data_IF_748849828588
#
_entry.id   IF_748849828588
#
_cell.length_a   1.000
_cell.length_b   1.000
_cell.length_c   1.000
_cell.angle_alpha   90.00
_cell.angle_beta   90.00
_cell.angle_gamma   90.00
#
_symmetry.space_group_name_H-M   'P 1'
#
loop_
_entity.id
_entity.type
_entity.pdbx_description
1 polymer ?
#
# COMPACT_ATOMS: atom_id res chain seq x y z
N UNK A 1 17.38 3.31 2.02
CA UNK A 1 15.86 2.42 2.17
C UNK A 1 16.16 0.96 2.73
N UNK A 2 17.39 0.38 1.67
CA UNK A 2 17.62 -1.18 1.56
C UNK A 2 18.19 -1.95 2.96
N UNK A 3 18.35 -1.17 3.72
CA UNK A 3 18.64 -1.65 5.41
C UNK A 3 17.08 -1.86 5.74
N UNK A 4 16.00 -1.07 5.40
CA UNK A 4 14.44 -1.26 6.28
C UNK A 4 14.31 -2.71 5.52
N UNK A 5 14.48 -2.77 4.22
CA UNK A 5 13.67 -4.10 3.26
C UNK A 5 14.64 -5.49 3.93
N UNK A 6 16.03 -5.50 4.27
CA UNK A 6 16.44 -6.22 4.83
C UNK A 6 16.29 -6.83 6.46
N UNK A 7 16.16 -5.77 7.00
CA UNK A 7 15.71 -6.26 8.58
C UNK A 7 14.21 -6.39 8.72
N UNK A 8 13.40 -6.11 7.96
CA UNK A 8 11.90 -6.72 7.48
C UNK A 8 11.91 -7.78 7.17
N UNK A 9 12.40 -8.42 6.26
CA UNK A 9 13.21 -10.15 5.72
C UNK A 9 13.45 -10.73 7.17
N UNK A 10 14.55 -10.00 7.90
CA UNK A 10 14.44 -10.98 9.19
C UNK A 10 13.59 -11.13 10.11
N UNK A 11 12.53 -10.72 9.92
CA UNK A 11 11.48 -9.66 10.52
C UNK A 11 10.31 -10.88 10.80
N UNK A 12 9.97 -10.96 10.08
CA UNK A 12 8.55 -11.73 9.02
C UNK A 12 8.67 -13.05 9.15
N UNK A 13 7.55 -13.62 9.08
CA UNK A 13 7.51 -14.98 8.86
C UNK A 13 7.53 -15.37 7.72
N UNK A 14 7.94 -16.41 6.99
CA UNK A 14 8.38 -17.29 5.61
C UNK A 14 7.30 -16.52 4.91
N UNK A 15 6.72 -16.50 3.58
CA UNK A 15 6.21 -16.32 2.56
C UNK A 15 4.99 -15.19 2.79
N UNK A 16 5.77 -14.57 4.19
CA UNK A 16 5.30 -12.78 3.75
C UNK A 16 5.47 -12.31 2.32
N UNK A 17 4.65 -11.22 1.96
CA UNK A 17 4.80 -10.35 1.04
C UNK A 17 4.71 -8.47 1.15
N UNK A 18 5.86 -8.01 0.13
CA UNK A 18 6.21 -6.61 0.60
C UNK A 18 5.75 -6.21 -0.85
N UNK A 19 4.89 -5.28 -0.70
CA UNK A 19 4.15 -4.60 -1.68
C UNK A 19 4.72 -3.50 -1.71
N UNK A 20 5.75 -2.72 -3.33
CA UNK A 20 6.20 -1.22 -3.40
C UNK A 20 5.15 -0.59 -4.75
N UNK A 21 4.30 0.32 -3.88
CA UNK A 21 3.56 0.75 -4.76
C UNK A 21 4.23 2.84 -4.51
N UNK A 22 4.58 3.39 -6.31
CA UNK A 22 5.76 4.54 -6.25
C UNK A 22 5.26 4.92 -7.40
N UNK A 23 5.47 6.09 -7.99
CA UNK A 23 5.57 6.81 -9.00
C UNK A 23 6.61 6.28 -9.88
N UNK A 24 7.21 5.82 -9.69
CA UNK A 24 8.90 4.93 -10.42
C UNK A 24 8.09 3.71 -11.57
N UNK A 25 8.74 4.54 -12.87
CA UNK A 25 8.32 3.21 -13.99
C UNK A 25 8.96 1.67 -13.46
N UNK A 26 7.69 0.96 -13.70
CA UNK A 26 8.35 -0.58 -13.63
C UNK A 26 9.23 -0.64 -14.32
N UNK A 27 9.69 -0.16 -15.01
CA UNK A 27 11.38 -0.64 -16.09
C UNK A 27 12.52 -0.58 -15.90
N UNK A 28 12.22 0.35 -14.34
CA UNK A 28 13.49 1.43 -13.59
C UNK A 28 14.04 0.91 -12.40
N UNK A 29 12.38 -0.14 -12.10
CA UNK A 29 12.56 -0.87 -10.37
C UNK A 29 13.90 -1.52 -10.07
N UNK A 30 13.98 -2.43 -11.01
CA UNK A 30 14.96 -3.33 -10.97
C UNK A 30 16.24 -2.82 -10.61
N UNK A 31 16.72 -2.23 -11.49
CA UNK A 31 17.87 -0.94 -11.42
C UNK A 31 18.06 -0.10 -10.53
N UNK A 32 16.94 0.23 -10.23
CA UNK A 32 17.14 1.10 -8.52
C UNK A 32 17.14 0.64 -7.66
N UNK A 33 16.62 -0.75 -7.21
CA UNK A 33 16.53 -1.91 -6.32
C UNK A 33 17.87 -2.23 -6.22
N UNK A 34 18.50 -2.50 -7.31
CA UNK A 34 20.27 -3.15 -7.86
C UNK A 34 21.24 -2.38 -7.00
N UNK A 35 20.83 -1.03 -7.18
CA UNK A 35 21.69 0.57 -7.39
C UNK A 35 21.40 0.87 -5.77
N UNK A 36 20.65 0.09 -5.05
CA UNK A 36 20.06 0.52 -3.60
C UNK A 36 21.23 -0.35 -2.79
N UNK A 37 21.89 -1.85 -3.51
CA UNK A 37 22.06 -2.93 -2.82
C UNK A 37 21.34 -3.66 -2.63
N UNK A 38 19.57 -3.90 -2.89
CA UNK A 38 18.93 -4.82 -2.40
C UNK A 38 18.67 -5.67 -3.80
N UNK A 39 19.16 -6.81 -3.62
CA UNK A 39 18.76 -7.76 -4.61
C UNK A 39 17.35 -8.91 -3.92
N UNK A 40 16.30 -8.85 -4.78
CA UNK A 40 15.32 -9.32 -4.32
C UNK A 40 15.22 -10.91 -4.47
N UNK A 41 16.24 -11.26 -4.97
CA UNK A 41 16.72 -13.15 -5.08
C UNK A 41 17.11 -13.40 -4.12
N UNK A 42 17.37 -12.58 -3.17
CA UNK A 42 18.25 -13.18 -1.79
C UNK A 42 17.54 -12.98 -0.98
N UNK A 43 15.95 -12.21 -1.12
CA UNK A 43 15.39 -12.29 0.11
C UNK A 43 14.75 -13.78 0.61
N UNK A 44 14.91 -14.24 2.09
CA UNK A 44 14.68 -15.39 2.40
C UNK A 44 13.23 -15.85 2.82
N UNK A 45 12.15 -14.72 3.82
CA UNK A 45 10.98 -14.77 4.20
C UNK A 45 9.90 -13.96 3.23
N UNK A 46 10.34 -12.28 2.68
CA UNK A 46 9.48 -11.94 1.83
C UNK A 46 9.83 -12.26 0.41
N UNK A 47 8.70 -12.14 -0.15
CA UNK A 47 8.52 -11.71 -1.65
C UNK A 47 7.90 -10.36 -2.05
N UNK A 48 8.94 -9.66 -2.22
CA UNK A 48 8.61 -8.54 -2.75
C UNK A 48 7.66 -8.57 -4.21
N UNK A 49 6.74 -7.58 -4.29
CA UNK A 49 5.31 -7.41 -5.76
C UNK A 49 6.00 -6.11 -5.88
N UNK A 50 6.41 -5.88 -6.93
CA UNK A 50 7.15 -4.32 -7.43
C UNK A 50 6.91 -4.33 -8.94
N UNK A 51 6.39 -5.60 -9.65
CA UNK A 51 6.52 -5.24 -11.19
C UNK A 51 4.91 -5.07 -11.43
N UNK A 52 4.18 -4.96 -10.72
CA UNK A 52 2.12 -5.18 -11.63
C UNK A 52 2.18 -3.21 -11.58
N UNK A 53 1.40 -3.23 -13.05
CA UNK A 53 1.03 -2.32 -13.48
C UNK A 53 0.18 -1.48 -12.50
N UNK A 54 -0.65 -2.18 -11.50
CA UNK A 54 -1.60 -1.50 -10.72
C UNK A 54 -0.40 -0.54 -9.30
N UNK A 55 0.35 -0.96 -9.17
CA UNK A 55 1.36 -0.90 -8.28
C UNK A 55 2.76 0.70 -8.61
N UNK A 56 2.16 1.17 -9.72
CA UNK A 56 2.84 2.38 -10.68
C UNK A 56 1.56 3.84 -10.38
N UNK A 57 1.82 4.64 -9.83
CA UNK A 57 1.06 5.25 -9.72
C UNK A 57 1.11 6.83 -8.42
N UNK A 58 0.38 7.43 -8.66
CA UNK A 58 0.44 8.82 -7.80
C UNK A 58 -0.03 8.34 -6.54
N UNK A 59 0.26 8.88 -5.09
CA UNK A 59 0.06 8.65 -3.68
C UNK A 59 -0.98 9.50 -3.50
N UNK A 60 -1.45 10.80 -4.25
CA UNK A 60 -2.79 11.30 -3.79
C UNK A 60 -3.71 11.03 -5.37
N UNK A 61 -3.84 10.11 -5.97
CA UNK A 61 -4.77 9.66 -6.85
C UNK A 61 -5.63 8.44 -6.16
N UNK A 62 -6.39 8.67 -5.14
CA UNK A 62 -7.70 7.69 -5.42
C UNK A 62 -8.01 7.03 -5.73
N UNK A 63 -8.02 7.10 -7.76
CA UNK A 63 -8.67 5.83 -8.49
C UNK A 63 -7.33 5.18 -8.26
N UNK A 64 -6.27 5.15 -8.37
CA UNK A 64 -5.19 4.52 -8.50
C UNK A 64 -4.93 3.88 -7.07
N UNK A 65 -4.86 4.30 -6.35
CA UNK A 65 -5.06 3.67 -4.58
C UNK A 65 -6.16 3.08 -4.78
N UNK A 66 -7.19 2.68 -5.32
CA UNK A 66 -8.44 1.81 -5.19
C UNK A 66 -8.25 0.45 -5.94
N UNK A 67 -7.07 0.46 -7.64
CA UNK A 67 -6.88 -0.52 -8.08
C UNK A 67 -6.01 -1.63 -7.04
N UNK A 68 -4.87 -0.94 -6.53
CA UNK A 68 -4.34 -1.68 -5.73
C UNK A 68 -5.19 -2.50 -4.38
N UNK A 69 -6.19 -1.83 -4.01
CA UNK A 69 -7.15 -2.72 -3.20
C UNK A 69 -6.68 -2.57 -1.63
N UNK A 70 -6.29 -1.53 -0.69
CA UNK A 70 -5.57 -1.42 0.08
C UNK A 70 -5.96 -2.02 1.26
N UNK A 71 -7.55 -2.60 1.27
CA UNK A 71 -8.35 -3.27 2.37
C UNK A 71 -7.95 -4.60 2.58
N UNK A 72 -7.15 -4.85 1.68
CA UNK A 72 -6.29 -6.85 1.45
C UNK A 72 -4.93 -6.74 2.26
N UNK A 73 -4.28 -5.40 2.46
CA UNK A 73 -3.22 -5.26 3.05
C UNK A 73 -3.27 -5.40 4.86
N UNK A 74 -2.60 -5.95 5.85
CA UNK A 74 -2.91 -6.07 6.99
C UNK A 74 -1.68 -4.59 7.53
N UNK A 75 -1.13 -4.30 6.97
CA UNK A 75 -0.31 -2.70 7.38
C UNK A 75 0.04 -2.40 5.56
N UNK A 76 0.09 -0.76 5.86
CA UNK A 76 0.31 0.10 4.75
C UNK A 76 1.36 0.70 5.66
N UNK A 77 2.85 1.16 5.08
CA UNK A 77 4.13 2.15 5.25
C UNK A 77 3.73 3.67 4.24
N UNK A 78 3.09 4.48 4.92
CA UNK A 78 3.53 5.31 3.72
C UNK A 78 5.06 6.43 3.95
N UNK A 79 5.62 6.13 2.90
CA UNK A 79 7.54 6.84 3.33
C UNK A 79 6.75 8.27 2.68
N UNK A 80 7.67 8.76 3.15
CA UNK A 80 8.23 10.41 2.45
C UNK A 80 8.83 10.38 1.53
N UNK A 81 9.42 10.75 0.60
CA UNK A 81 10.10 11.16 -0.59
C UNK A 81 11.39 11.94 -0.37
N UNK A 82 12.24 11.17 -0.50
CA UNK A 82 13.45 11.75 0.04
C UNK A 82 14.18 12.66 -1.44
N UNK A 83 13.06 13.69 -2.12
CA UNK A 83 13.66 13.82 -3.00
C UNK A 83 14.33 15.17 -2.42
N UNK A 84 15.60 15.54 -2.68
CA UNK A 84 16.44 16.66 -3.09
C UNK A 84 16.29 18.30 -2.80
N UNK A 85 15.38 18.15 -3.26
CA UNK A 85 14.41 19.87 -3.10
C UNK A 85 14.12 20.90 -1.98
N UNK A 86 14.80 21.40 -1.37
CA UNK A 86 14.71 22.32 -0.60
C UNK A 86 12.77 22.87 0.07
N UNK A 87 12.31 23.05 -1.29
CA UNK A 87 10.55 23.22 -1.21
C UNK A 87 10.22 21.76 -0.92
N UNK A 88 10.43 20.43 -1.16
CA UNK A 88 9.99 19.30 -1.05
C UNK A 88 9.60 18.89 0.71
N UNK A 89 10.55 19.33 1.25
CA UNK A 89 10.04 18.67 2.37
C UNK A 89 8.91 19.34 3.28
N UNK A 90 8.47 20.49 3.03
CA UNK A 90 7.09 20.34 3.38
C UNK A 90 6.06 19.86 2.77
N UNK A 91 6.35 19.41 1.25
CA UNK A 91 5.15 18.90 0.75
C UNK A 91 5.36 17.80 0.88
N UNK A 92 6.65 16.73 1.55
CA UNK A 92 6.71 15.43 1.52
C UNK A 92 5.87 14.55 2.52
N UNK A 93 5.80 15.56 3.55
CA UNK A 93 5.00 15.65 5.04
C UNK A 93 3.27 15.86 4.29
N UNK A 94 3.36 16.58 3.81
CA UNK A 94 1.50 17.02 3.47
C UNK A 94 1.46 15.90 2.40
N UNK A 95 2.23 15.41 1.70
CA UNK A 95 1.87 14.49 0.66
C UNK A 95 1.42 12.43 1.77
N UNK A 96 2.09 12.77 2.53
CA UNK A 96 1.98 11.61 3.49
C UNK A 96 0.82 11.50 3.97
N UNK A 97 0.41 12.74 4.94
CA UNK A 97 -1.03 13.16 4.93
C UNK A 97 -2.28 12.51 4.90
N UNK A 98 -1.62 13.33 3.28
CA UNK A 98 -2.92 13.14 2.24
C UNK A 98 -3.52 11.75 1.77
N UNK A 99 -2.29 10.68 1.25
CA UNK A 99 -2.40 9.67 1.18
C UNK A 99 -2.92 8.84 2.34
N UNK A 100 -1.96 9.41 3.95
CA UNK A 100 -3.12 8.38 4.73
C UNK A 100 -4.47 8.60 4.35
N UNK A 101 -5.25 9.51 4.40
CA UNK A 101 -6.27 10.45 4.97
C UNK A 101 -7.34 9.45 3.75
N UNK A 102 -6.50 9.44 2.44
CA UNK A 102 -7.14 8.93 1.35
C UNK A 102 -7.59 7.42 1.53
N UNK A 103 -6.05 6.53 1.86
CA UNK A 103 -6.35 4.78 2.09
C UNK A 103 -6.82 4.78 3.26
N UNK A 104 -7.62 5.17 4.23
CA UNK A 104 -8.46 5.50 5.57
C UNK A 104 -9.46 5.80 4.71
N UNK A 105 -10.06 6.70 4.29
CA UNK A 105 -11.38 6.57 3.83
C UNK A 105 -11.54 5.50 2.71
N UNK A 106 -11.05 5.17 1.96
CA UNK A 106 -10.85 4.04 0.71
C UNK A 106 -11.18 2.73 1.58
N UNK A 107 -10.92 2.60 2.54
CA UNK A 107 -10.56 1.35 3.47
C UNK A 107 -12.38 1.64 4.36
N UNK A 108 -12.39 2.89 5.22
CA UNK A 108 -13.66 2.76 5.35
C UNK A 108 -14.91 2.90 4.39
N UNK A 109 -15.34 3.31 3.21
CA UNK A 109 -15.91 3.16 2.39
C UNK A 109 -16.26 1.67 2.67
N UNK A 110 -15.37 1.02 1.99
CA UNK A 110 -15.31 -0.71 1.34
C UNK A 110 -16.24 -1.06 2.78
N UNK A 111 -15.50 -0.98 4.03
CA UNK A 111 -16.48 -1.53 5.33
C UNK A 111 -17.99 -1.31 5.86
N UNK A 112 -18.12 0.35 5.21
CA UNK A 112 -19.34 0.51 5.29
C UNK A 112 -20.26 -0.09 4.30
N UNK A 113 -19.73 -0.23 2.91
CA UNK A 113 -20.66 -0.80 1.87
C UNK A 113 -20.80 -2.75 1.79
N UNK A 114 -19.69 -3.18 2.97
CA UNK A 114 -20.03 -4.33 3.62
C UNK A 114 -20.98 -4.52 4.48
N UNK A 115 -20.98 -3.68 5.43
CA UNK A 115 -22.01 -3.53 6.37
C UNK A 115 -23.31 -3.26 6.24
N UNK A 116 -23.21 -2.35 5.39
CA UNK A 116 -24.74 -1.76 4.75
C UNK A 116 -25.42 -3.18 4.20
N UNK A 117 -24.81 -3.93 3.75
CA UNK A 117 -25.63 -5.40 3.04
C UNK A 117 -26.03 -6.11 3.79
N UNK A 118 -25.88 -6.12 5.05
CA UNK A 118 -27.12 -7.11 5.75
C UNK A 118 -28.41 -7.04 5.57
N UNK A 119 -29.18 -8.17 5.16
CA UNK A 119 -30.18 -8.01 3.92
C UNK A 119 -31.77 -7.64 4.94
N UNK A 120 -32.50 -6.85 3.93
CA UNK A 120 -34.02 -6.53 4.53
C UNK A 120 -34.23 -7.66 5.03
N UNK A 121 -34.27 -8.97 4.87
CA UNK A 121 -34.89 -10.17 5.17
C UNK A 121 -34.46 -10.91 6.63
N UNK A 122 -34.04 -10.20 7.14
CA UNK A 122 -33.60 -10.56 8.83
C UNK A 122 -34.83 -9.53 9.42
N UNK A 123 -35.48 -8.48 8.75
CA UNK A 123 -36.51 -7.42 9.56
C UNK A 123 -38.12 -8.29 9.55
N UNK A 124 -37.91 -8.95 8.55
CA UNK A 124 -39.80 -9.64 8.14
C UNK A 124 -39.66 -10.87 9.20
N UNK A 125 -38.84 -10.94 9.46
CA UNK A 125 -39.06 -12.47 10.81
C UNK A 125 -39.55 -12.38 12.08
N UNK A 126 -39.10 -10.84 12.19
CA UNK A 126 -39.63 -10.32 13.88
C UNK A 126 -40.45 -9.92 13.82
N UNK A 127 -41.42 -9.51 13.10
CA UNK A 127 -42.86 -8.60 12.96
C UNK A 127 -43.64 -10.44 13.22
N UNK A 128 -43.42 -11.14 13.05
CA UNK A 128 -44.70 -12.31 12.92
C UNK A 128 -44.40 -13.26 14.03
N UNK A 129 -43.97 -12.87 15.11
CA UNK A 129 -44.18 -13.77 16.36
C UNK A 129 -45.23 -12.85 17.66
#
# INVERSE_FOLDING_TARGET
MDDMIDVLDDFVCKGSELWLYSEVPITMRDDLLLKGGLDPSKLKNLRLVYKEDCLHGELTDRYALQRVNPESFSTILILADESDAVSAMTDADSRALATLLLVRDIQSQHSRAEHGSLSPELIQRASSE
#
